data_IF_910490808679
#
_entry.id   IF_910490808679
#
_cell.length_a   1.000
_cell.length_b   1.000
_cell.length_c   1.000
_cell.angle_alpha   90.00
_cell.angle_beta   90.00
_cell.angle_gamma   90.00
#
_symmetry.space_group_name_H-M   'P 1'
#
loop_
_entity.id
_entity.type
_entity.pdbx_description
1 polymer ?
#
# COMPACT_ATOMS: atom_id res chain seq x y z
N UNK A 1 -50.94 -37.31 12.20
CA UNK A 1 -49.24 -38.08 13.27
C UNK A 1 -48.33 -37.65 12.41
N UNK A 2 -48.32 -36.57 13.95
CA UNK A 2 -46.94 -36.89 14.99
C UNK A 2 -45.68 -37.08 14.31
N UNK A 3 -44.89 -35.93 14.81
CA UNK A 3 -43.46 -35.74 14.98
C UNK A 3 -43.04 -34.92 15.46
N UNK A 4 -41.99 -35.31 16.87
CA UNK A 4 -42.01 -35.25 18.10
C UNK A 4 -40.73 -33.30 18.13
N UNK A 5 -41.16 -32.78 19.16
CA UNK A 5 -39.65 -31.99 19.93
C UNK A 5 -38.87 -33.38 20.57
N UNK A 6 -37.48 -33.25 20.44
CA UNK A 6 -36.24 -33.56 21.06
C UNK A 6 -35.04 -32.37 21.35
N UNK A 7 -34.76 -31.71 22.23
CA UNK A 7 -33.60 -31.73 23.01
C UNK A 7 -33.58 -32.36 23.94
N UNK A 8 -32.62 -32.30 24.85
CA UNK A 8 -31.20 -31.87 24.69
C UNK A 8 -30.20 -33.48 24.89
N UNK A 9 -28.60 -33.36 24.46
CA UNK A 9 -28.08 -33.77 25.60
C UNK A 9 -26.49 -32.54 25.71
N UNK A 10 -25.67 -32.64 26.48
CA UNK A 10 -24.55 -31.93 26.87
C UNK A 10 -23.33 -32.86 26.50
N UNK A 11 -22.49 -31.97 26.47
CA UNK A 11 -20.90 -32.48 26.43
C UNK A 11 -19.96 -32.93 25.02
N UNK A 12 -19.42 -31.83 24.52
CA UNK A 12 -17.88 -32.38 24.31
C UNK A 12 -17.45 -30.70 24.46
N UNK A 13 -16.90 -30.58 25.43
CA UNK A 13 -15.43 -29.42 25.50
C UNK A 13 -14.33 -29.96 25.70
N UNK A 14 -13.60 -30.49 23.88
CA UNK A 14 -12.31 -30.40 23.62
C UNK A 14 -12.19 -30.58 22.24
N UNK A 15 -11.47 -29.76 21.40
CA UNK A 15 -11.07 -29.93 19.86
C UNK A 15 -11.61 -28.91 18.93
N UNK A 16 -11.67 -27.42 19.26
CA UNK A 16 -11.45 -26.60 18.21
C UNK A 16 -10.21 -26.76 18.14
N UNK A 17 -9.34 -27.42 17.40
CA UNK A 17 -8.08 -26.92 16.21
C UNK A 17 -8.16 -25.56 15.97
N UNK A 18 -7.65 -24.76 15.79
CA UNK A 18 -7.26 -23.73 15.46
C UNK A 18 -7.13 -24.35 13.80
N UNK A 19 -8.42 -23.83 12.80
CA UNK A 19 -8.49 -23.55 11.63
C UNK A 19 -8.75 -22.01 11.29
N UNK A 20 -7.34 -21.17 11.27
CA UNK A 20 -6.83 -19.48 10.53
C UNK A 20 -7.92 -19.87 9.25
N UNK A 21 -9.26 -19.23 9.56
CA UNK A 21 -9.85 -18.73 8.31
C UNK A 21 -9.04 -17.80 6.98
N UNK A 22 -8.74 -17.81 6.15
CA UNK A 22 -8.08 -17.21 5.01
C UNK A 22 -8.78 -16.39 4.54
N UNK A 23 -8.63 -14.87 4.68
CA UNK A 23 -10.00 -14.19 3.95
C UNK A 23 -9.02 -13.47 2.41
N UNK A 24 -9.13 -13.63 1.62
CA UNK A 24 -8.75 -13.04 0.53
C UNK A 24 -9.95 -12.10 -0.33
N UNK A 25 -9.74 -10.86 -0.26
CA UNK A 25 -9.95 -10.40 -1.14
C UNK A 25 -10.94 -10.10 -2.68
N UNK A 26 -11.76 -10.78 -2.94
CA UNK A 26 -11.40 -10.93 -4.55
C UNK A 26 -12.41 -9.56 -5.39
N UNK A 27 -11.87 -8.81 -5.96
CA UNK A 27 -12.57 -7.80 -7.22
C UNK A 27 -13.63 -8.90 -8.00
N UNK A 28 -14.85 -8.03 -8.09
CA UNK A 28 -15.78 -8.31 -9.11
C UNK A 28 -16.01 -6.99 -9.69
N UNK A 29 -15.31 -7.28 -11.17
CA UNK A 29 -16.23 -5.74 -11.74
C UNK A 29 -17.07 -5.56 -12.74
N UNK A 30 -18.44 -5.41 -12.41
CA UNK A 30 -19.68 -5.06 -13.33
C UNK A 30 -19.24 -4.09 -14.68
N UNK A 31 -19.56 -4.11 -15.86
CA UNK A 31 -19.63 -3.45 -16.90
C UNK A 31 -19.50 -1.37 -16.54
N UNK A 32 -18.31 -1.08 -16.95
CA UNK A 32 -18.96 0.78 -16.75
C UNK A 32 -19.68 1.27 -15.87
N UNK A 33 -19.17 1.62 -14.47
CA UNK A 33 -19.93 2.28 -13.58
C UNK A 33 -20.59 2.08 -12.42
N UNK A 34 -20.20 0.53 -11.87
CA UNK A 34 -20.43 -0.09 -10.58
C UNK A 34 -19.13 0.33 -9.66
N UNK A 35 -19.28 0.54 -8.11
CA UNK A 35 -18.37 0.57 -7.85
C UNK A 35 -17.72 -0.62 -7.47
N UNK A 36 -15.91 -0.97 -6.93
CA UNK A 36 -15.72 -2.28 -7.13
C UNK A 36 -16.08 -2.61 -5.63
N UNK A 37 -16.85 -3.60 -5.83
CA UNK A 37 -16.92 -4.43 -4.64
C UNK A 37 -16.13 -5.35 -3.84
N UNK A 38 -15.00 -4.76 -2.82
CA UNK A 38 -14.50 -5.92 -2.29
C UNK A 38 -15.00 -6.99 -1.41
N UNK A 39 -14.81 -7.96 -1.71
CA UNK A 39 -15.66 -9.12 -0.97
C UNK A 39 -14.27 -9.90 -0.43
N UNK A 40 -14.02 -10.08 0.93
CA UNK A 40 -12.75 -10.88 1.59
C UNK A 40 -13.99 -12.20 1.50
N UNK A 41 -13.60 -13.14 0.58
CA UNK A 41 -13.55 -14.45 0.85
C UNK A 41 -12.72 -15.45 1.16
N UNK A 42 -13.48 -16.58 2.11
CA UNK A 42 -12.57 -17.56 2.55
C UNK A 42 -12.18 -19.09 1.94
N UNK A 43 -10.63 -18.54 1.57
CA UNK A 43 -10.09 -19.42 0.18
C UNK A 43 -9.29 -20.24 0.93
N UNK A 44 -9.17 -21.63 0.99
CA UNK A 44 -8.54 -22.83 1.44
C UNK A 44 -6.95 -23.16 0.34
N UNK A 45 -6.07 -21.73 0.55
CA UNK A 45 -5.02 -22.31 -0.26
C UNK A 45 -3.57 -22.19 0.99
N UNK A 46 -2.91 -22.71 1.50
CA UNK A 46 -1.84 -22.19 1.89
C UNK A 46 -1.01 -21.50 0.74
N UNK A 47 -0.79 -19.96 1.04
CA UNK A 47 0.53 -19.18 -0.09
C UNK A 47 1.14 -19.46 1.54
N UNK A 48 2.28 -19.19 0.95
CA UNK A 48 3.80 -19.71 1.78
C UNK A 48 4.49 -17.88 1.61
N UNK A 49 3.96 -17.50 0.97
CA UNK A 49 3.95 -15.72 1.02
C UNK A 49 4.00 -14.85 2.01
N UNK A 50 4.46 -13.92 2.73
CA UNK A 50 4.12 -13.00 3.59
C UNK A 50 3.94 -12.19 2.89
N UNK A 51 4.14 -11.71 1.97
CA UNK A 51 3.34 -11.02 0.86
C UNK A 51 3.18 -11.91 -0.35
N UNK A 52 1.98 -11.04 -1.06
CA UNK A 52 1.36 -11.38 -2.10
C UNK A 52 1.14 -10.62 -3.17
N UNK A 53 1.74 -10.93 -4.48
CA UNK A 53 1.47 -10.03 -6.11
C UNK A 53 0.18 -10.34 -6.89
N UNK A 54 -0.27 -9.40 -6.83
CA UNK A 54 -1.10 -10.08 -7.69
C UNK A 54 -1.01 -8.90 -8.93
N UNK A 55 -1.54 -9.20 -10.61
CA UNK A 55 -1.64 -8.11 -10.97
C UNK A 55 -3.12 -7.80 -11.90
N UNK A 56 -3.66 -7.22 -11.62
CA UNK A 56 -5.60 -6.71 -12.17
C UNK A 56 -5.44 -5.59 -13.44
N UNK A 57 -5.83 -6.92 -14.52
CA UNK A 57 -6.09 -5.73 -15.61
C UNK A 57 -8.04 -5.03 -15.44
N UNK A 58 -7.33 -3.61 -15.30
CA UNK A 58 -8.42 -3.05 -15.61
C UNK A 58 -9.49 -3.34 -16.79
N UNK A 59 -11.26 -3.59 -16.99
CA UNK A 59 -11.79 -3.86 -18.05
C UNK A 59 -11.48 -3.16 -19.52
N UNK A 60 -11.29 -1.94 -19.77
CA UNK A 60 -10.80 -0.96 -20.19
C UNK A 60 -9.79 -0.57 -21.33
N UNK A 61 -9.23 -1.58 -20.71
CA UNK A 61 -7.51 -2.14 -21.44
C UNK A 61 -6.84 -0.55 -21.37
N UNK A 62 -6.64 -0.09 -19.97
CA UNK A 62 -5.78 0.96 -20.00
C UNK A 62 -4.37 0.35 -18.90
N UNK A 63 -4.42 -0.64 -18.82
CA UNK A 63 -3.18 -1.22 -18.63
C UNK A 63 -3.35 -1.58 -16.94
N UNK A 64 -2.71 -2.14 -16.33
CA UNK A 64 -3.07 -3.66 -14.81
C UNK A 64 -2.17 -2.39 -13.94
N UNK A 65 -2.98 -2.53 -12.86
CA UNK A 65 -2.96 -2.31 -11.19
C UNK A 65 -2.40 -3.63 -10.78
N UNK A 66 -0.89 -3.00 -10.29
CA UNK A 66 -0.45 -4.31 -9.24
C UNK A 66 -0.74 -3.88 -8.16
N UNK A 67 -0.76 -5.14 -7.26
CA UNK A 67 -1.00 -5.09 -6.06
C UNK A 67 0.00 -5.95 -4.89
N UNK A 68 0.38 -5.35 -4.04
CA UNK A 68 1.34 -6.19 -3.14
C UNK A 68 0.48 -6.42 -1.91
N UNK A 69 -0.05 -7.47 -1.42
CA UNK A 69 -1.24 -7.99 0.15
C UNK A 69 -0.09 -8.34 0.89
N UNK A 70 0.05 -7.61 1.88
CA UNK A 70 0.82 -8.38 3.21
C UNK A 70 -0.23 -9.39 3.41
N UNK A 71 -0.21 -10.49 3.84
CA UNK A 71 -0.87 -11.89 4.71
C UNK A 71 -0.07 -12.24 5.79
N UNK A 72 0.96 -11.63 6.60
CA UNK A 72 1.09 -12.18 7.80
C UNK A 72 0.49 -11.96 9.01
N UNK A 73 -1.17 -12.64 9.05
CA UNK A 73 -1.95 -12.45 9.63
C UNK A 73 -1.65 -13.06 11.22
N UNK A 74 -1.15 -13.87 11.38
CA UNK A 74 -0.76 -14.22 12.92
C UNK A 74 0.28 -13.35 13.65
N UNK A 75 1.17 -12.43 12.17
CA UNK A 75 1.86 -11.91 13.36
C UNK A 75 1.74 -10.22 13.32
N UNK A 76 0.50 -9.69 12.73
CA UNK A 76 -0.33 -8.63 12.21
C UNK A 76 1.11 -7.80 11.19
N UNK A 77 1.15 -8.92 10.46
CA UNK A 77 2.16 -8.19 9.30
C UNK A 77 3.76 -7.48 9.93
N UNK A 78 4.23 -7.62 10.78
CA UNK A 78 5.09 -7.88 11.16
C UNK A 78 6.19 -8.03 10.74
N UNK A 79 7.41 -6.96 9.93
CA UNK A 79 8.60 -7.25 8.91
C UNK A 79 9.32 -7.94 9.82
N UNK A 80 9.46 -9.25 9.51
CA UNK A 80 10.38 -10.42 9.67
C UNK A 80 11.27 -10.60 8.69
N UNK A 81 12.48 -11.05 8.66
CA UNK A 81 13.50 -11.24 7.52
C UNK A 81 12.57 -11.69 6.55
N UNK A 82 11.75 -12.82 6.29
CA UNK A 82 10.89 -12.99 4.85
C UNK A 82 9.90 -12.42 4.60
N UNK A 83 9.27 -11.69 5.39
CA UNK A 83 8.22 -10.27 4.88
C UNK A 83 9.21 -9.69 3.85
N UNK A 84 10.49 -9.24 4.80
CA UNK A 84 11.13 -8.05 3.37
C UNK A 84 12.12 -8.65 2.32
N UNK A 85 11.87 -9.77 2.73
CA UNK A 85 12.40 -10.74 1.32
C UNK A 85 11.27 -10.79 0.23
N UNK A 86 10.22 -10.73 1.02
CA UNK A 86 9.11 -10.77 -0.56
C UNK A 86 9.05 -9.49 -0.75
N UNK A 87 9.10 -8.11 0.11
CA UNK A 87 8.55 -6.95 -0.18
C UNK A 87 9.88 -6.87 -1.00
N UNK A 88 10.87 -7.12 -0.47
CA UNK A 88 12.02 -6.53 -1.72
C UNK A 88 12.20 -7.33 -3.40
N UNK A 89 11.64 -8.73 -3.15
CA UNK A 89 11.49 -9.50 -4.27
C UNK A 89 9.67 -8.38 -5.05
N UNK A 90 8.99 -7.58 -4.48
CA UNK A 90 7.74 -7.08 -5.15
C UNK A 90 7.99 -5.68 -6.00
N UNK A 91 9.47 -5.25 -4.80
CA UNK A 91 9.68 -4.18 -5.67
C UNK A 91 10.22 -3.19 -6.24
N UNK A 92 11.13 -4.85 -6.73
CA UNK A 92 12.39 -5.02 -7.71
C UNK A 92 11.91 -5.37 -8.92
N UNK A 93 10.56 -5.70 -9.35
CA UNK A 93 9.59 -5.47 -10.86
C UNK A 93 10.03 -4.27 -11.28
N UNK A 94 10.05 -4.57 -12.71
CA UNK A 94 9.82 -3.62 -13.55
C UNK A 94 8.55 -3.31 -14.36
N UNK A 95 7.62 -2.82 -13.13
CA UNK A 95 6.42 -2.35 -13.25
C UNK A 95 6.11 -1.74 -14.86
N UNK A 96 6.66 -0.57 -15.05
CA UNK A 96 6.32 0.12 -16.06
C UNK A 96 6.64 -0.38 -17.18
N UNK A 97 7.46 -1.40 -17.55
CA UNK A 97 7.87 -2.55 -18.55
C UNK A 97 6.89 -3.44 -19.02
N UNK A 98 5.73 -3.90 -17.88
CA UNK A 98 4.62 -4.82 -17.56
C UNK A 98 3.88 -4.49 -18.25
N UNK A 99 3.89 -2.50 -18.49
CA UNK A 99 2.24 -2.02 -18.55
C UNK A 99 1.59 -2.05 -17.83
N UNK A 100 1.86 -2.13 -15.74
CA UNK A 100 1.43 -1.34 -14.66
C UNK A 100 1.38 -0.04 -14.73
N UNK A 101 0.22 0.75 -14.58
CA UNK A 101 -0.26 2.29 -14.10
C UNK A 101 -0.07 2.57 -12.63
N UNK A 102 -0.06 1.25 -11.64
CA UNK A 102 -0.03 1.95 -10.26
C UNK A 102 -0.15 0.49 -9.33
N UNK A 103 1.43 0.72 -8.44
CA UNK A 103 0.91 -0.37 -7.48
C UNK A 103 0.03 0.24 -6.23
N UNK A 104 -0.03 -1.17 -5.66
CA UNK A 104 -1.20 -0.58 -4.47
C UNK A 104 -0.55 -1.86 -3.78
N UNK A 105 -0.06 -1.10 -2.48
CA UNK A 105 0.30 -1.98 -1.01
C UNK A 105 -0.89 -1.71 0.12
N UNK A 106 -1.25 -3.31 0.29
CA UNK A 106 -2.56 -3.29 0.97
C UNK A 106 -2.71 -4.19 2.16
N UNK A 107 -3.35 -4.73 2.90
CA UNK A 107 -3.26 -5.47 3.97
C UNK A 107 -4.30 -6.89 3.45
N UNK A 108 -3.93 -7.88 3.55
CA UNK A 108 -5.29 -8.90 3.67
C UNK A 108 -6.24 -8.97 5.07
N UNK A 109 -5.14 -8.28 5.91
CA UNK A 109 -6.34 -8.08 7.59
C UNK A 109 -6.96 -6.85 7.41
N UNK A 110 -8.50 -6.49 7.79
CA UNK A 110 -8.77 -5.38 8.05
C UNK A 110 -8.51 -4.58 8.94
N UNK A 111 -8.17 -5.02 9.98
CA UNK A 111 -8.05 -4.11 11.12
C UNK A 111 -6.23 -3.90 11.30
N UNK A 112 -5.23 -4.72 10.60
CA UNK A 112 -4.21 -4.35 10.78
C UNK A 112 -3.22 -4.29 9.29
N UNK A 113 -2.70 -2.68 9.07
CA UNK A 113 -1.82 -2.24 7.84
C UNK A 113 -0.77 -3.67 8.03
N UNK A 114 0.50 -2.69 9.16
CA UNK A 114 2.04 -3.24 9.57
C UNK A 114 2.15 -2.92 10.88
N UNK A 115 2.44 -3.79 11.66
CA UNK A 115 2.46 -3.88 13.01
C UNK A 115 4.05 -3.11 13.31
N UNK A 116 5.03 -2.77 12.29
CA UNK A 116 6.03 -2.57 12.61
C UNK A 116 7.24 -4.18 12.59
N UNK A 117 8.42 -3.39 12.86
CA UNK A 117 9.50 -4.77 12.98
C UNK A 117 8.64 -6.21 14.30
N UNK A 118 9.63 -7.20 13.71
CA UNK A 118 9.06 -8.24 14.46
C UNK A 118 9.78 -8.44 15.26
N UNK A 119 9.44 -7.94 16.54
CA UNK A 119 10.03 -7.73 17.80
C UNK A 119 10.33 -9.43 18.21
N UNK A 120 9.71 -10.44 18.17
CA UNK A 120 10.34 -11.64 18.35
C UNK A 120 11.37 -12.12 17.50
N UNK A 121 11.62 -11.63 16.23
CA UNK A 121 13.34 -11.96 15.78
C UNK A 121 14.23 -11.23 16.16
N UNK A 122 13.46 -9.55 16.36
CA UNK A 122 14.74 -8.92 17.12
C UNK A 122 15.32 -9.47 18.57
N UNK A 123 14.33 -9.93 19.11
CA UNK A 123 14.95 -10.24 20.18
C UNK A 123 16.33 -10.79 20.35
N UNK A 124 16.50 -11.76 18.96
CA UNK A 124 17.71 -12.66 18.62
C UNK A 124 19.00 -12.03 17.91
N UNK A 125 18.73 -10.80 17.26
CA UNK A 125 19.32 -10.30 16.87
C UNK A 125 21.24 -9.47 17.52
N UNK A 126 22.14 -9.84 16.33
CA UNK A 126 22.89 -9.17 17.13
C UNK A 126 23.24 -7.74 16.40
N UNK A 127 24.11 -6.63 17.12
CA UNK A 127 23.95 -5.58 16.47
C UNK A 127 24.29 -5.74 14.52
N UNK A 128 24.89 -6.54 14.45
CA UNK A 128 25.14 -7.05 13.08
C UNK A 128 24.27 -7.32 12.15
N UNK A 129 23.54 -8.43 12.82
CA UNK A 129 22.21 -8.45 12.22
C UNK A 129 21.26 -7.49 11.88
N UNK A 130 21.05 -6.55 13.15
CA UNK A 130 20.77 -5.42 12.99
C UNK A 130 20.53 -4.66 12.14
N UNK A 131 21.89 -4.48 11.59
CA UNK A 131 22.97 -3.36 11.10
C UNK A 131 22.82 -3.85 9.01
N UNK A 132 22.92 -5.47 9.51
CA UNK A 132 22.25 -6.00 8.18
C UNK A 132 20.48 -6.19 7.57
N UNK A 133 19.85 -5.89 8.44
CA UNK A 133 18.49 -5.69 8.37
C UNK A 133 18.37 -4.41 8.01
N UNK A 134 18.61 -3.64 9.02
CA UNK A 134 18.08 -2.25 8.31
C UNK A 134 18.86 -1.53 7.10
N UNK A 135 19.94 -1.87 6.55
CA UNK A 135 20.63 -1.77 4.70
C UNK A 135 19.62 -2.42 4.22
N UNK A 136 19.12 -3.76 4.13
CA UNK A 136 18.01 -4.39 3.35
C UNK A 136 16.69 -3.73 3.47
N UNK A 137 16.29 -3.05 4.58
CA UNK A 137 14.54 -2.54 4.67
C UNK A 137 14.94 -0.68 4.10
N UNK A 138 16.18 -0.12 4.51
CA UNK A 138 15.92 1.21 3.42
C UNK A 138 16.33 0.69 2.21
N UNK A 139 17.03 0.07 1.88
CA UNK A 139 17.15 -0.51 0.40
C UNK A 139 16.07 -0.55 -0.48
N UNK A 140 15.10 -1.79 0.42
CA UNK A 140 13.92 -2.17 0.03
C UNK A 140 12.96 -0.83 -0.50
N UNK A 141 12.91 -0.48 0.65
CA UNK A 141 11.87 1.49 0.98
C UNK A 141 12.28 2.60 -0.12
N UNK A 142 13.98 2.42 -0.55
CA UNK A 142 14.20 3.71 -1.41
C UNK A 142 13.96 2.76 -3.00
N UNK A 143 13.62 1.51 -3.45
CA UNK A 143 13.31 1.23 -4.06
C UNK A 143 11.81 1.28 -4.44
N UNK A 144 11.00 1.34 -3.46
CA UNK A 144 9.55 1.58 -3.46
C UNK A 144 9.50 2.61 -3.58
N UNK A 145 10.05 3.88 -2.47
CA UNK A 145 9.98 5.45 -3.14
C UNK A 145 10.19 5.70 -4.55
N UNK A 146 11.33 5.34 -5.41
CA UNK A 146 12.05 5.37 -6.61
C UNK A 146 11.34 4.45 -7.66
N UNK A 147 10.15 4.02 -7.13
CA UNK A 147 9.39 3.10 -8.32
C UNK A 147 9.44 4.01 -9.65
N UNK A 148 9.41 3.41 -11.22
CA UNK A 148 8.73 4.57 -11.68
C UNK A 148 7.22 4.63 -11.63
N UNK A 149 6.52 3.41 -11.67
CA UNK A 149 4.81 4.18 -11.52
C UNK A 149 4.63 4.49 -10.03
N UNK A 150 3.42 5.03 -10.41
CA UNK A 150 2.31 5.56 -9.10
C UNK A 150 2.48 4.33 -7.83
N UNK A 151 2.81 4.92 -6.61
CA UNK A 151 2.36 3.76 -5.34
C UNK A 151 1.88 3.95 -4.27
N UNK A 152 1.09 3.54 -3.87
CA UNK A 152 -0.34 4.14 -2.90
C UNK A 152 -0.14 3.04 -1.71
N UNK A 153 -0.46 3.37 -0.68
CA UNK A 153 -0.32 2.45 0.72
C UNK A 153 -1.90 2.76 0.88
N UNK A 154 -2.85 1.14 1.06
CA UNK A 154 -4.18 1.31 1.07
C UNK A 154 -3.78 1.03 2.80
N UNK A 155 -4.69 2.07 3.98
CA UNK A 155 -4.37 1.79 5.40
C UNK A 155 -5.75 1.77 6.06
N UNK A 156 -6.35 0.61 6.23
CA UNK A 156 -8.19 0.49 6.54
C UNK A 156 -7.42 0.30 7.87
N UNK A 157 -6.58 -0.27 8.47
CA UNK A 157 -5.94 -0.59 10.14
C UNK A 157 -4.74 -0.10 10.69
N UNK A 158 -4.11 -0.56 11.39
CA UNK A 158 -2.90 -0.12 12.37
C UNK A 158 -1.90 0.05 11.81
N UNK A 159 -1.00 1.00 11.30
CA UNK A 159 0.55 1.13 10.87
C UNK A 159 1.43 1.68 11.60
N UNK A 160 1.82 1.45 12.18
CA UNK A 160 3.12 1.86 13.44
C UNK A 160 4.89 1.26 13.06
N UNK A 161 5.29 2.39 13.27
CA UNK A 161 6.86 2.30 13.38
C UNK A 161 6.82 1.63 11.84
N UNK A 162 7.90 0.45 11.60
CA UNK A 162 8.09 0.13 10.29
C UNK A 162 7.15 0.00 9.41
N UNK A 163 5.73 -0.31 9.49
CA UNK A 163 4.43 -0.16 9.18
C UNK A 163 4.52 1.28 8.29
N UNK A 164 4.42 2.21 9.18
CA UNK A 164 3.95 3.19 9.09
C UNK A 164 4.89 3.86 8.18
N UNK A 165 6.41 3.82 7.57
CA UNK A 165 7.64 3.82 7.49
C UNK A 165 8.00 3.11 5.77
N UNK A 166 7.20 1.65 6.05
CA UNK A 166 6.79 1.45 4.43
C UNK A 166 5.38 2.17 3.94
N UNK A 167 4.65 2.74 4.60
CA UNK A 167 3.69 3.45 3.92
C UNK A 167 4.19 4.61 3.50
N UNK A 168 4.91 5.42 4.32
CA UNK A 168 5.89 6.87 3.94
C UNK A 168 6.80 6.47 2.70
N UNK A 169 6.88 5.47 2.24
CA UNK A 169 8.03 5.15 1.46
C UNK A 169 7.07 4.87 -0.29
N UNK A 170 5.51 4.87 0.15
CA UNK A 170 4.69 4.91 -0.92
C UNK A 170 4.69 6.87 -1.47
N UNK A 171 4.23 6.97 -2.71
CA UNK A 171 3.84 8.20 -3.09
C UNK A 171 2.72 8.99 -2.10
N UNK A 172 1.28 7.95 -2.23
CA UNK A 172 0.02 8.02 -1.88
C UNK A 172 0.23 7.29 -0.62
N UNK A 173 -0.54 7.99 0.77
CA UNK A 173 -1.18 7.21 1.73
C UNK A 173 -3.34 7.45 1.40
N UNK A 174 -3.91 6.52 1.56
CA UNK A 174 -5.25 6.26 1.55
C UNK A 174 -5.80 5.75 3.00
N UNK A 175 -6.30 6.40 4.20
CA UNK A 175 -6.46 5.35 4.88
C UNK A 175 -8.14 5.91 5.51
N UNK A 176 -7.98 4.36 5.77
CA UNK A 176 -9.87 4.38 5.88
C UNK A 176 -10.14 4.78 7.82
N UNK A 177 -11.41 4.52 7.67
CA UNK A 177 -11.90 5.25 8.96
C UNK A 177 -11.47 4.74 10.53
N UNK A 178 -10.59 3.84 10.52
CA UNK A 178 -10.53 3.10 11.69
C UNK A 178 -9.06 3.12 11.56
N UNK A 179 -8.49 3.77 10.56
CA UNK A 179 -6.79 3.73 10.77
C UNK A 179 -6.18 4.54 11.55
N UNK A 180 -5.10 4.05 12.34
CA UNK A 180 -4.10 4.46 13.43
C UNK A 180 -2.67 4.53 12.86
N UNK A 181 -2.14 5.78 12.68
CA UNK A 181 -0.62 5.48 11.97
C UNK A 181 -0.11 6.38 13.83
N UNK A 182 1.48 6.05 13.44
CA UNK A 182 2.72 6.68 13.93
C UNK A 182 3.63 5.74 14.47
N UNK A 183 5.20 6.64 14.81
CA UNK A 183 5.78 6.16 14.92
C UNK A 183 6.65 6.24 16.54
N UNK A 184 6.23 5.17 17.57
CA UNK A 184 6.39 4.44 18.77
C UNK A 184 7.92 4.10 19.16
N UNK A 185 8.59 4.38 17.91
CA UNK A 185 10.28 3.94 18.50
C UNK A 185 10.60 4.16 20.15
N UNK A 186 10.41 5.33 20.00
CA UNK A 186 11.43 5.90 21.56
C UNK A 186 10.95 5.41 22.86
N UNK A 187 9.39 4.84 22.70
CA UNK A 187 9.04 4.21 23.80
C UNK A 187 9.75 2.82 24.05
N UNK A 188 10.13 2.35 22.73
CA UNK A 188 11.09 1.00 23.00
C UNK A 188 12.68 1.43 23.03
N UNK A 189 12.97 2.55 23.64
CA UNK A 189 14.90 2.82 23.39
C UNK A 189 15.43 3.13 22.09
N UNK A 190 14.69 3.14 21.30
CA UNK A 190 15.37 3.30 19.85
C UNK A 190 14.50 4.46 18.86
N UNK A 191 14.77 4.74 17.82
CA UNK A 191 14.37 5.40 16.75
C UNK A 191 14.01 4.75 15.41
N UNK A 192 12.92 5.42 14.69
CA UNK A 192 12.97 4.95 13.42
C UNK A 192 13.92 4.49 12.31
N UNK A 193 13.83 3.39 11.88
CA UNK A 193 14.94 2.43 11.33
C UNK A 193 15.18 2.84 10.20
N UNK A 194 13.74 3.19 9.30
CA UNK A 194 13.31 2.97 7.93
C UNK A 194 12.93 4.20 7.25
N UNK A 195 13.63 5.03 7.84
CA UNK A 195 13.36 6.40 7.02
C UNK A 195 12.19 7.36 7.26
N UNK A 196 11.30 6.66 8.73
CA UNK A 196 10.62 8.19 9.30
C UNK A 196 11.07 9.19 9.54
N UNK A 197 12.58 8.93 9.93
CA UNK A 197 13.01 10.50 10.74
C UNK A 197 13.42 11.17 9.55
N UNK A 198 13.44 11.54 8.16
CA UNK A 198 13.46 11.48 6.87
C UNK A 198 12.32 11.99 5.97
N UNK A 199 11.35 10.87 5.59
CA UNK A 199 10.54 10.74 5.06
C UNK A 199 9.13 11.68 5.86
N UNK A 200 8.92 11.60 7.09
CA UNK A 200 7.71 11.97 8.13
C UNK A 200 8.48 13.88 7.77
N UNK A 201 9.17 14.55 8.06
CA UNK A 201 9.76 15.82 7.91
C UNK A 201 9.25 16.49 6.68
N UNK A 202 9.49 15.92 5.55
CA UNK A 202 9.26 15.81 4.84
C UNK A 202 7.69 16.57 4.03
N UNK A 203 7.26 15.95 4.60
CA UNK A 203 5.67 15.44 4.38
C UNK A 203 4.78 16.54 5.51
N UNK A 204 5.57 16.64 6.80
CA UNK A 204 4.52 17.15 8.08
C UNK A 204 5.33 18.95 8.21
N UNK A 205 6.64 18.77 8.07
CA UNK A 205 7.43 19.97 8.97
C UNK A 205 8.26 19.21 10.30
N UNK A 206 9.44 19.89 10.18
CA UNK A 206 10.03 18.99 11.26
C UNK A 206 9.49 19.26 12.99
N UNK A 207 8.44 20.32 13.14
CA UNK A 207 8.13 20.26 14.59
C UNK A 207 7.00 19.36 14.58
N UNK A 208 6.47 18.66 13.22
CA UNK A 208 5.05 18.12 13.99
C UNK A 208 5.79 16.49 13.82
N UNK A 209 6.59 16.18 12.77
CA UNK A 209 7.36 15.01 12.94
C UNK A 209 8.10 14.71 14.32
N UNK A 210 8.69 15.96 15.00
CA UNK A 210 9.32 16.20 16.01
C UNK A 210 8.15 15.49 17.24
N UNK A 211 7.27 15.72 17.24
CA UNK A 211 5.84 15.56 18.04
C UNK A 211 5.55 14.27 18.04
N UNK A 212 5.31 13.60 16.48
CA UNK A 212 5.14 11.91 16.58
C UNK A 212 5.91 11.13 17.48
N UNK A 213 7.56 11.51 16.94
CA UNK A 213 8.47 10.54 16.88
C UNK A 213 9.08 10.93 18.28
N UNK A 214 8.85 11.77 18.82
CA UNK A 214 9.99 12.15 19.99
C UNK A 214 8.48 11.44 21.40
N UNK A 215 7.07 12.13 21.31
CA UNK A 215 5.93 11.42 22.10
C UNK A 215 5.72 10.01 21.61
N UNK A 216 6.06 9.35 20.10
CA UNK A 216 5.66 7.97 20.15
C UNK A 216 3.85 8.17 20.14
N UNK A 217 3.15 9.03 19.88
CA UNK A 217 1.72 9.06 19.88
C UNK A 217 1.43 8.70 18.50
N UNK A 218 -0.03 8.09 18.36
CA UNK A 218 -0.54 7.65 17.03
C UNK A 218 -1.62 7.95 17.28
N UNK A 219 -2.22 8.30 15.59
CA UNK A 219 -2.97 9.20 14.87
C UNK A 219 -3.78 8.55 14.56
N UNK A 220 -5.21 8.97 14.26
CA UNK A 220 -6.40 8.65 13.56
C UNK A 220 -6.48 8.98 11.95
N UNK A 221 -7.20 8.61 11.23
CA UNK A 221 -7.27 9.17 9.80
C UNK A 221 -7.24 10.60 9.88
N UNK A 222 -8.67 11.07 10.32
CA UNK A 222 -8.59 12.64 10.31
C UNK A 222 -7.48 13.44 10.69
N UNK A 223 -6.78 13.17 11.96
CA UNK A 223 -5.51 13.65 12.00
C UNK A 223 -4.32 13.58 11.43
N UNK A 224 -4.53 12.38 11.06
CA UNK A 224 -2.96 11.89 9.92
C UNK A 224 -3.36 13.15 8.60
N UNK A 225 -4.74 13.19 7.75
CA UNK A 225 -4.61 14.01 7.18
C UNK A 225 -4.50 15.41 7.19
N UNK A 226 -4.90 15.91 8.19
CA UNK A 226 -4.79 16.98 8.82
C UNK A 226 -2.98 17.49 8.78
N UNK A 227 -2.22 16.56 9.71
CA UNK A 227 -1.21 17.34 9.82
C UNK A 227 -0.12 16.73 8.38
N UNK A 228 -0.94 16.10 6.98
CA UNK A 228 0.18 15.90 5.80
C UNK A 228 0.30 14.28 6.05
N UNK A 229 0.30 13.67 6.88
CA UNK A 229 0.58 12.22 6.65
C UNK A 229 0.30 11.61 5.67
N UNK A 230 -1.30 11.47 5.67
CA UNK A 230 -2.11 10.89 4.71
C UNK A 230 -2.55 11.78 3.60
N UNK A 231 -2.66 11.42 2.40
CA UNK A 231 -3.09 12.24 1.39
C UNK A 231 -4.46 12.18 1.22
N UNK A 232 -5.12 11.17 1.36
CA UNK A 232 -6.49 11.02 1.34
C UNK A 232 -7.08 10.48 3.06
N UNK A 233 -8.15 10.48 3.52
CA UNK A 233 -8.97 9.73 4.33
C UNK A 233 -9.86 9.81 3.74
N UNK A 234 -10.62 8.91 4.40
CA UNK A 234 -12.32 8.02 4.45
C UNK A 234 -12.54 8.25 5.54
N UNK A 235 -14.15 9.13 5.90
CA UNK A 235 -14.29 9.73 5.95
C UNK A 235 -16.13 8.70 7.07
N UNK A 236 -16.58 8.31 5.81
CA UNK A 236 -17.80 7.43 6.29
C UNK A 236 -17.74 6.36 6.40
N UNK A 237 -18.61 5.70 7.35
CA UNK A 237 -18.36 4.02 8.19
C UNK A 237 -18.96 3.03 6.80
N UNK A 238 -17.79 2.09 6.52
CA UNK A 238 -17.99 1.04 5.49
C UNK A 238 -17.48 1.54 4.82
N UNK A 239 -16.56 3.07 3.95
CA UNK A 239 -16.18 3.08 3.51
C UNK A 239 -14.39 2.14 3.33
N UNK A 240 -13.55 1.56 2.74
CA UNK A 240 -12.37 1.08 3.09
C UNK A 240 -11.06 1.42 1.94
N UNK A 241 -10.20 1.56 2.38
CA UNK A 241 -8.83 2.24 1.74
C UNK A 241 -8.41 2.00 1.00
N UNK A 242 -9.17 0.60 0.73
CA UNK A 242 -8.82 -0.21 -0.76
C UNK A 242 -9.50 -0.23 -1.32
N UNK A 243 -10.73 0.65 -1.28
CA UNK A 243 -11.19 1.27 -2.61
C UNK A 243 -11.43 2.14 -2.96
N UNK A 244 -10.37 3.15 -1.64
CA UNK A 244 -10.32 4.34 -1.95
C UNK A 244 -8.48 4.64 -3.07
N UNK A 245 -8.07 3.92 -2.62
CA UNK A 245 -6.63 3.26 -3.28
C UNK A 245 -7.14 2.73 -4.99
N UNK A 246 -7.77 2.16 -5.06
CA UNK A 246 -8.21 1.64 -6.53
C UNK A 246 -8.95 2.65 -6.76
N UNK A 247 -9.82 3.65 -6.99
CA UNK A 247 -10.50 4.45 -6.93
C UNK A 247 -9.46 5.40 -7.67
N UNK A 248 -8.18 5.69 -6.82
CA UNK A 248 -7.04 6.87 -7.34
C UNK A 248 -6.09 6.17 -8.39
N UNK A 249 -5.97 4.91 -7.84
CA UNK A 249 -4.89 4.19 -8.97
C UNK A 249 -5.62 4.41 -10.42
N UNK A 250 -6.89 4.10 -10.61
CA UNK A 250 -7.66 4.17 -11.73
C UNK A 250 -7.77 5.85 -12.39
N UNK A 251 -8.04 6.57 -11.41
CA UNK A 251 -8.07 8.03 -11.78
C UNK A 251 -6.54 8.64 -12.31
N UNK A 252 -5.47 8.11 -11.51
CA UNK A 252 -3.81 8.63 -11.53
C UNK A 252 -4.09 7.84 -13.09
N UNK A 253 -4.01 6.35 -13.03
CA UNK A 253 -4.06 5.26 -14.65
C UNK A 253 -4.52 6.02 -16.15
N UNK A 254 -5.72 6.96 -16.22
CA UNK A 254 -6.19 7.56 -17.16
C UNK A 254 -5.54 8.78 -18.33
N UNK A 255 -4.41 9.01 -17.09
CA UNK A 255 -3.34 9.79 -17.25
C UNK A 255 -2.08 8.97 -18.57
N UNK A 256 -1.28 9.72 -19.53
CA UNK A 256 -0.30 9.19 -20.37
C UNK A 256 0.97 8.65 -19.69
N UNK A 257 1.37 7.50 -19.90
CA UNK A 257 2.07 6.55 -18.62
C UNK A 257 3.25 7.16 -18.81
N UNK A 258 3.95 7.43 -19.76
CA UNK A 258 5.57 8.22 -20.23
C UNK A 258 5.19 9.66 -19.06
N UNK A 259 4.16 10.18 -19.49
CA UNK A 259 3.66 11.36 -18.47
C UNK A 259 3.52 11.48 -17.53
N UNK A 260 2.93 10.13 -16.70
CA UNK A 260 3.10 10.45 -15.49
C UNK A 260 4.08 9.64 -14.61
N UNK A 261 4.93 8.57 -15.20
CA UNK A 261 6.71 9.04 -14.94
C UNK A 261 7.30 9.77 -14.92
N UNK A 262 7.40 10.58 -15.82
CA UNK A 262 8.11 12.02 -16.34
C UNK A 262 7.70 12.92 -15.08
N UNK A 263 6.28 13.21 -14.50
CA UNK A 263 5.96 13.94 -13.53
C UNK A 263 6.42 13.59 -12.41
N UNK A 264 5.98 12.67 -11.86
CA UNK A 264 6.30 12.03 -10.48
C UNK A 264 7.80 12.54 -10.42
N UNK A 265 8.83 12.21 -11.18
CA UNK A 265 10.20 12.20 -11.14
C UNK A 265 10.44 13.97 -11.63
N UNK A 266 9.70 14.27 -12.08
CA UNK A 266 9.62 16.09 -12.36
C UNK A 266 9.97 16.55 -10.53
N UNK A 267 8.13 16.33 -10.19
CA UNK A 267 8.07 16.85 -8.91
C UNK A 267 8.93 16.38 -7.69
N UNK A 268 9.62 15.24 -7.73
CA UNK A 268 10.87 15.03 -6.59
C UNK A 268 12.19 15.58 -6.79
N UNK A 269 12.57 15.74 -8.17
CA UNK A 269 13.59 17.06 -8.64
C UNK A 269 13.41 18.45 -7.68
N UNK A 270 11.73 19.08 -8.16
CA UNK A 270 12.00 20.55 -7.60
C UNK A 270 13.08 21.15 -8.28
N UNK A 271 13.38 21.22 -9.31
CA UNK A 271 14.23 21.92 -10.04
C UNK A 271 13.49 22.64 -11.40
N UNK A 272 13.63 23.78 -11.83
CA UNK A 272 13.05 24.03 -13.54
C UNK A 272 13.88 23.13 -14.93
N UNK A 273 15.28 23.26 -13.98
CA UNK A 273 16.18 22.17 -15.28
C UNK A 273 15.74 20.99 -15.08
N UNK A 274 15.39 20.18 -14.26
CA UNK A 274 15.31 19.06 -13.91
C UNK A 274 13.68 18.78 -14.96
N UNK A 275 12.86 19.61 -14.18
CA UNK A 275 11.51 20.03 -15.00
C UNK A 275 11.65 19.62 -16.85
N UNK A 276 12.68 20.96 -17.03
CA UNK A 276 12.45 20.67 -18.88
C UNK A 276 13.14 19.39 -19.18
N UNK A 277 13.96 18.38 -18.83
CA UNK A 277 14.97 17.68 -18.83
C UNK A 277 13.58 16.65 -18.69
N UNK A 278 12.65 16.13 -17.75
CA UNK A 278 11.49 15.46 -17.89
C UNK A 278 10.42 15.64 -19.20
N UNK A 279 9.76 17.61 -19.27
CA UNK A 279 9.50 17.57 -20.04
C UNK A 279 9.64 17.27 -21.75
N UNK A 280 10.92 17.08 -21.95
CA UNK A 280 11.38 16.69 -23.03
C UNK A 280 11.57 15.24 -23.65
N UNK A 281 11.05 14.16 -22.22
CA UNK A 281 10.70 12.76 -22.63
C UNK A 281 9.33 12.85 -23.40
N UNK A 282 8.20 13.75 -23.23
CA UNK A 282 7.35 13.74 -23.38
C UNK A 282 6.68 14.34 -24.56
N UNK A 283 7.28 15.27 -25.38
CA UNK A 283 6.73 16.27 -26.34
C UNK A 283 6.75 15.09 -27.83
N UNK A 284 7.54 14.67 -27.77
CA UNK A 284 7.38 13.20 -28.78
C UNK A 284 6.67 12.17 -28.99
N UNK A 285 5.71 11.53 -27.61
CA UNK A 285 5.30 10.42 -27.61
C UNK A 285 4.21 10.38 -28.45
N UNK A 286 3.62 8.88 -29.19
CA UNK A 286 2.08 8.70 -29.91
C UNK A 286 1.56 8.92 -28.97
N UNK A 287 1.57 8.89 -27.57
CA UNK A 287 0.44 9.18 -26.56
C UNK A 287 -0.17 10.65 -26.31
N UNK A 288 1.28 11.76 -26.42
CA UNK A 288 1.06 12.99 -26.70
C UNK A 288 -0.09 13.48 -28.08
N UNK A 289 0.35 12.47 -29.00
CA UNK A 289 -0.33 12.97 -30.00
C UNK A 289 -1.74 12.56 -30.28
N UNK A 290 -2.04 11.10 -29.34
CA UNK A 290 -3.20 10.74 -29.12
C UNK A 290 -4.21 11.63 -28.65
N UNK A 291 -3.27 12.37 -27.65
CA UNK A 291 -3.89 13.21 -26.82
C UNK A 291 -4.73 14.41 -27.48
N UNK A 292 -3.94 15.07 -28.47
CA UNK A 292 -4.82 15.78 -29.75
C UNK A 292 -5.04 15.52 -30.41
N UNK A 293 -5.25 14.26 -30.64
CA UNK A 293 -6.33 13.93 -32.10
C UNK A 293 -7.91 13.11 -31.00
N UNK A 294 -7.70 12.85 -30.06
CA UNK A 294 -8.66 12.93 -28.93
C UNK A 294 -9.53 13.30 -28.79
N UNK A 295 -8.56 15.23 -28.28
CA UNK A 295 -9.26 16.47 -27.92
C UNK A 295 -10.33 16.75 -28.82
N UNK A 296 -9.61 16.95 -30.42
CA UNK A 296 -10.03 17.43 -31.78
C UNK A 296 -11.19 16.29 -32.04
N UNK A 297 -11.09 15.18 -31.74
CA UNK A 297 -12.48 14.05 -32.17
C UNK A 297 -13.74 14.33 -31.20
N UNK A 298 -13.70 14.95 -29.51
CA UNK A 298 -14.68 15.35 -28.60
C UNK A 298 -14.25 13.35 -27.88
N UNK A 299 -13.23 12.92 -28.25
CA UNK A 299 -13.18 11.18 -27.58
C UNK A 299 -12.31 11.36 -26.28
N UNK A 300 -12.37 10.14 -25.23
CA UNK A 300 -11.15 9.86 -24.48
C UNK A 300 -10.19 9.62 -25.47
N UNK A 301 -9.11 9.66 -25.10
CA UNK A 301 -7.91 9.47 -25.35
C UNK A 301 -7.40 7.67 -25.07
N UNK A 302 -6.65 7.15 -25.72
CA UNK A 302 -5.94 5.77 -25.41
C UNK A 302 -4.61 5.29 -25.15
N UNK A 303 -3.67 5.79 -24.41
CA UNK A 303 -2.79 5.97 -24.03
C UNK A 303 -1.95 4.43 -24.44
N UNK A 304 -0.94 4.31 -24.68
CA UNK A 304 -0.16 2.55 -24.87
C UNK A 304 1.20 2.66 -24.19
N UNK A 305 1.81 4.01 -23.54
CA UNK A 305 3.19 4.66 -22.89
C UNK A 305 4.14 4.57 -23.56
N UNK A 306 4.21 4.90 -25.02
CA UNK A 306 5.46 4.89 -26.04
C UNK A 306 5.00 6.53 -26.66
#
# INVERSE_FOLDING_TARGET
MSTKLLRPLLNNKRAMRTASRMWCATYSTSSTDSPVRVQYVSVNAPSFADAELTDTPPADGSGSIAIVTLNRLKAKNSISRQLLDDLHTAVTRDYAGQGTRALILRSAAPDIFCAGADLKERKTFTQDDTRAFLAKLNHTLDLLETQAVPTIAAIDGVALGGGLELALAADFRVLGPSAVVGLPETRLAIIPGAGGTYRLPRLVGTSRALDLVLTGRRVGAAEALQLGVASRALVNSGESADEGAWALAREIGAGGPVALVAAKQAVRGAAPAWEAGMYARVVNTEDKFEALAAFAEKRKPVFKGR
#
